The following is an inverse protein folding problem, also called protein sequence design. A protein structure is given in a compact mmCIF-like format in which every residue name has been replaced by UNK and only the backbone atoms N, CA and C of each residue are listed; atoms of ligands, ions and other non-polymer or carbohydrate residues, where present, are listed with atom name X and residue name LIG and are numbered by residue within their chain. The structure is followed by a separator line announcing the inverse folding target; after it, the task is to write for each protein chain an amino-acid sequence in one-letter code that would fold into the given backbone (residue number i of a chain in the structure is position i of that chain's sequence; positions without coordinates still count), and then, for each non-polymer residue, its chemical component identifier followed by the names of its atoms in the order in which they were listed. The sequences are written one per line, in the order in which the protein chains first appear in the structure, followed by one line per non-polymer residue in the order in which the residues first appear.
data_IF_534226949153
#
_entry.id   IF_534226949153
#
_cell.length_a   1.000
_cell.length_b   1.000
_cell.length_c   1.000
_cell.angle_alpha   90.00
_cell.angle_beta   90.00
_cell.angle_gamma   90.00
#
_symmetry.space_group_name_H-M   'P 1'
#
loop_
_entity.id
_entity.type
_entity.pdbx_description
1 polymer ?
#
# COMPACT_ATOMS: atom_id res chain seq x y z
N UNK A 1 -0.12 -3.45 -2.28
CA UNK A 1 -1.32 -2.48 -1.67
C UNK A 1 -1.84 -2.16 -3.52
N UNK A 2 -3.06 -2.90 -3.58
CA UNK A 2 -3.48 -2.86 -5.18
C UNK A 2 -4.43 -1.30 -4.64
N UNK A 3 -4.14 -0.62 -5.34
CA UNK A 3 -4.75 0.51 -6.08
C UNK A 3 -6.19 -0.07 -6.26
N UNK A 4 -7.76 0.12 -6.08
CA UNK A 4 -8.45 0.11 -6.63
C UNK A 4 -9.20 1.28 -7.25
N UNK A 5 -8.88 1.49 -8.50
CA UNK A 5 -9.50 2.68 -9.17
C UNK A 5 -11.21 1.68 -9.12
N UNK A 6 -12.07 2.26 -9.05
CA UNK A 6 -13.70 1.75 -9.04
C UNK A 6 -13.97 3.01 -9.79
N UNK A 7 -14.25 2.77 -11.57
CA UNK A 7 -14.94 3.78 -12.11
C UNK A 7 -16.11 2.93 -12.90
N UNK A 8 -17.25 2.94 -12.24
CA UNK A 8 -18.82 2.69 -12.57
C UNK A 8 -18.15 2.92 -14.60
N UNK A 9 -19.02 1.79 -15.06
CA UNK A 9 -19.25 1.96 -16.24
C UNK A 9 -20.88 0.42 -15.72
N UNK A 10 -21.78 0.84 -15.91
CA UNK A 10 -22.85 -0.03 -16.06
C UNK A 10 -23.03 0.51 -17.55
N UNK A 11 -22.71 -0.83 -18.35
CA UNK A 11 -23.60 -1.04 -19.56
C UNK A 11 -24.49 -2.09 -19.89
N UNK A 12 -25.83 -2.16 -19.68
CA UNK A 12 -26.44 -2.53 -20.41
C UNK A 12 -26.21 -3.28 -21.55
N UNK A 13 -26.60 -5.06 -21.97
CA UNK A 13 -26.17 -5.58 -23.19
C UNK A 13 -26.90 -6.59 -23.35
N UNK A 14 -27.93 -6.21 -24.54
CA UNK A 14 -28.92 -7.77 -24.61
C UNK A 14 -27.73 -9.28 -24.95
N UNK A 15 -29.05 -10.30 -24.32
CA UNK A 15 -28.35 -11.32 -24.77
C UNK A 15 -28.59 -11.56 -26.52
N UNK A 16 -27.09 -12.28 -26.35
CA UNK A 16 -26.63 -13.10 -27.84
C UNK A 16 -25.74 -13.74 -26.80
N UNK A 17 -25.84 -15.23 -27.11
CA UNK A 17 -25.65 -16.61 -26.51
C UNK A 17 -24.25 -17.07 -27.46
N UNK A 18 -23.01 -16.27 -27.70
CA UNK A 18 -22.23 -17.07 -27.92
C UNK A 18 -21.25 -17.57 -26.91
N UNK A 19 -20.71 -18.47 -26.28
CA UNK A 19 -20.34 -19.49 -25.47
C UNK A 19 -19.12 -19.10 -25.57
N UNK A 20 -18.87 -17.75 -24.39
CA UNK A 20 -17.74 -17.74 -23.93
C UNK A 20 -17.30 -18.74 -23.07
N UNK A 21 -15.63 -18.96 -23.67
CA UNK A 21 -15.16 -20.54 -22.90
C UNK A 21 -14.20 -19.50 -21.86
N UNK A 22 -14.44 -20.06 -20.34
CA UNK A 22 -13.85 -19.14 -19.33
C UNK A 22 -12.29 -19.47 -19.80
N UNK A 23 -11.42 -18.44 -20.20
CA UNK A 23 -10.39 -18.31 -20.41
C UNK A 23 -9.30 -18.58 -19.36
N UNK A 24 -9.38 -19.48 -18.58
CA UNK A 24 -8.69 -19.75 -17.43
C UNK A 24 -6.94 -19.58 -17.89
N UNK A 25 -6.70 -18.34 -17.46
CA UNK A 25 -5.46 -18.11 -17.49
C UNK A 25 -3.98 -18.96 -16.59
N UNK A 26 -3.18 -19.00 -17.33
CA UNK A 26 -2.09 -19.71 -16.48
C UNK A 26 -1.85 -19.23 -14.85
N UNK A 27 -1.97 -20.15 -14.43
CA UNK A 27 -1.57 -20.31 -13.16
C UNK A 27 -0.51 -19.00 -12.79
N UNK A 28 -0.41 -17.97 -12.24
CA UNK A 28 0.64 -17.17 -11.81
C UNK A 28 1.66 -17.49 -11.26
N UNK A 29 3.15 -17.38 -11.63
CA UNK A 29 4.33 -17.91 -10.81
C UNK A 29 4.05 -17.54 -9.68
N UNK A 30 4.73 -18.55 -8.89
CA UNK A 30 5.25 -17.95 -6.96
C UNK A 30 5.77 -16.71 -7.34
N UNK A 31 5.55 -15.78 -6.92
CA UNK A 31 6.28 -14.12 -6.64
C UNK A 31 7.16 -14.86 -5.48
N UNK A 32 8.70 -14.25 -5.56
CA UNK A 32 9.96 -14.41 -4.91
C UNK A 32 9.29 -13.60 -3.50
N UNK A 33 9.97 -14.32 -2.11
CA UNK A 33 8.90 -13.47 -1.27
C UNK A 33 9.54 -11.64 -1.42
N UNK A 34 8.75 -10.93 -0.77
CA UNK A 34 9.14 -9.31 -0.51
C UNK A 34 10.31 -9.11 0.65
N UNK A 35 11.23 -9.40 0.38
CA UNK A 35 12.52 -9.41 1.44
C UNK A 35 12.20 -8.14 2.51
N UNK A 36 11.43 -7.25 2.00
CA UNK A 36 11.12 -6.11 3.25
C UNK A 36 9.67 -6.43 3.54
N UNK A 37 8.78 -7.31 3.34
CA UNK A 37 7.67 -7.78 3.81
C UNK A 37 7.77 -8.74 4.90
N UNK A 38 8.83 -9.24 4.77
CA UNK A 38 9.20 -10.27 5.82
C UNK A 38 9.54 -9.78 6.92
N UNK A 39 10.30 -8.40 6.73
CA UNK A 39 11.16 -7.39 7.91
C UNK A 39 10.24 -6.79 8.89
N UNK A 40 9.04 -6.55 8.59
CA UNK A 40 7.60 -5.68 9.32
C UNK A 40 6.76 -6.48 9.51
N UNK A 41 6.13 -6.03 10.45
CA UNK A 41 4.63 -6.61 11.08
C UNK A 41 3.87 -5.85 11.15
N UNK A 42 2.70 -6.06 9.79
CA UNK A 42 1.57 -5.23 9.48
C UNK A 42 0.54 -5.07 11.25
N UNK A 43 -0.10 -3.85 11.33
CA UNK A 43 -0.82 -3.31 12.23
C UNK A 43 -2.13 -4.23 12.62
N UNK A 44 -2.55 -4.70 11.62
CA UNK A 44 -3.74 -5.58 11.67
C UNK A 44 -3.54 -7.08 12.02
N UNK A 45 -2.14 -7.86 12.71
CA UNK A 45 -1.45 -8.87 12.47
C UNK A 45 -1.02 -8.70 14.02
N UNK A 46 -0.55 -7.61 14.57
CA UNK A 46 -0.25 -7.21 15.76
C UNK A 46 -1.73 -6.97 16.61
N UNK A 47 -2.45 -6.53 15.77
CA UNK A 47 -3.69 -6.41 16.53
C UNK A 47 -4.74 -7.30 16.71
N UNK A 48 -5.08 -8.05 15.70
CA UNK A 48 -5.65 -9.70 15.62
C UNK A 48 -5.22 -10.31 16.74
N UNK A 49 -3.68 -10.82 16.91
CA UNK A 49 -2.98 -11.38 17.98
C UNK A 49 -2.59 -10.59 18.81
N UNK A 50 -3.30 -9.58 19.66
CA UNK A 50 -2.87 -8.18 21.11
C UNK A 50 -2.48 -9.61 21.72
N UNK A 51 -4.26 -10.30 22.40
CA UNK A 51 -4.11 -11.21 23.50
C UNK A 51 -2.76 -12.09 23.48
N UNK A 52 -2.68 -12.97 21.98
CA UNK A 52 -1.35 -13.93 22.39
C UNK A 52 -0.05 -13.25 22.60
N UNK A 53 0.06 -12.13 22.18
CA UNK A 53 1.54 -11.42 22.25
C UNK A 53 1.39 -10.50 23.53
N UNK A 54 0.65 -10.85 24.16
CA UNK A 54 0.26 -9.98 25.85
C UNK A 54 0.82 -8.84 25.66
N UNK A 55 0.46 -8.21 24.63
CA UNK A 55 0.85 -6.51 24.73
C UNK A 55 -0.16 -5.75 26.18
N UNK A 56 0.70 -4.92 25.85
CA UNK A 56 0.55 -4.06 27.20
C UNK A 56 -0.16 -2.97 27.25
N UNK A 57 -0.69 -2.22 27.77
CA UNK A 57 -1.38 -1.12 27.58
C UNK A 57 -1.07 -0.37 26.59
N UNK A 58 0.52 0.05 27.28
CA UNK A 58 1.24 1.25 26.93
C UNK A 58 1.68 0.78 25.45
N UNK A 59 1.72 0.13 25.07
CA UNK A 59 2.42 -0.86 23.75
C UNK A 59 1.01 -0.12 22.79
N UNK A 60 -0.10 -0.80 23.12
CA UNK A 60 -1.71 -0.66 22.47
C UNK A 60 -1.45 0.63 22.26
N UNK A 61 -1.51 1.57 23.34
CA UNK A 61 -1.80 2.86 23.06
C UNK A 61 -0.47 3.71 22.18
N UNK A 62 0.28 3.58 22.38
CA UNK A 62 1.32 3.77 21.26
C UNK A 62 1.58 3.37 20.02
N UNK A 63 0.84 2.39 19.61
CA UNK A 63 0.70 2.10 18.49
C UNK A 63 -0.32 2.57 17.43
N UNK A 64 -1.64 2.54 18.75
CA UNK A 64 -2.51 3.34 17.95
C UNK A 64 -2.29 4.79 17.44
N UNK A 65 -1.14 5.67 18.49
CA UNK A 65 -0.85 7.17 18.50
C UNK A 65 -0.20 7.36 16.70
N UNK A 66 0.83 6.27 16.79
CA UNK A 66 1.75 5.95 15.92
C UNK A 66 0.45 5.39 14.14
N UNK A 67 0.12 5.44 14.29
CA UNK A 67 -1.00 4.72 13.53
C UNK A 67 -2.05 6.21 13.10
N UNK A 68 -2.32 6.76 14.45
CA UNK A 68 -3.27 7.63 13.79
C UNK A 68 -2.38 8.94 13.43
N UNK A 69 -1.38 9.38 13.49
CA UNK A 69 -0.06 10.38 13.11
C UNK A 69 0.11 9.88 11.65
N UNK A 70 0.50 8.52 11.12
CA UNK A 70 0.31 8.14 10.09
C UNK A 70 -0.61 8.77 9.11
N UNK A 71 -1.45 8.46 10.29
CA UNK A 71 -3.33 8.89 8.62
C UNK A 71 -3.01 9.83 8.44
N UNK A 72 -3.00 10.86 9.30
CA UNK A 72 -2.75 12.46 8.79
C UNK A 72 -2.27 12.58 7.67
N UNK A 73 -0.89 12.40 7.67
CA UNK A 73 -0.23 12.37 6.71
C UNK A 73 -0.05 11.67 5.56
N UNK A 74 -0.88 10.90 5.46
CA UNK A 74 -1.12 9.89 4.46
C UNK A 74 -2.02 10.39 3.27
N UNK A 75 -3.31 11.06 4.58
CA UNK A 75 -3.96 11.92 3.89
C UNK A 75 -3.12 13.15 2.62
N UNK A 76 -2.53 14.09 3.44
CA UNK A 76 -1.37 15.03 2.79
C UNK A 76 -1.02 14.77 1.80
N UNK A 77 -0.04 13.21 1.45
CA UNK A 77 0.62 13.30 0.68
C UNK A 77 -0.33 12.66 -0.13
N UNK A 78 -1.69 11.91 -0.28
CA UNK A 78 -2.48 11.17 -1.46
C UNK A 78 -2.78 12.70 -2.25
N UNK A 79 -3.58 13.54 -1.35
CA UNK A 79 -3.78 15.16 -2.16
C UNK A 79 -2.16 15.15 -3.11
N UNK A 80 -1.46 15.38 -1.93
CA UNK A 80 0.02 16.22 -3.21
C UNK A 80 -0.29 15.06 -4.22
N UNK A 81 0.28 13.57 -4.23
CA UNK A 81 -0.11 12.92 -5.29
C UNK A 81 -0.58 12.90 -6.25
N UNK A 82 -2.27 13.26 -6.10
CA UNK A 82 -2.96 13.93 -6.75
C UNK A 82 -3.05 14.71 -7.42
N UNK A 83 -2.48 15.88 -7.13
CA UNK A 83 -2.11 17.06 -7.97
C UNK A 83 -1.20 17.00 -8.81
N UNK A 84 -0.12 16.07 -8.32
CA UNK A 84 1.45 16.12 -9.61
C UNK A 84 0.98 14.99 -10.66
N UNK A 85 -0.28 13.91 -10.01
CA UNK A 85 -0.57 13.25 -11.28
C UNK A 85 -1.50 13.71 -12.38
N UNK A 86 -2.10 15.02 -11.68
CA UNK A 86 -3.16 15.93 -12.59
C UNK A 86 -1.95 16.65 -13.49
N UNK A 87 -0.94 17.05 -12.85
CA UNK A 87 -0.37 18.17 -14.21
C UNK A 87 0.24 17.43 -14.55
N UNK A 88 0.61 15.95 -14.23
CA UNK A 88 1.46 15.14 -15.15
C UNK A 88 0.65 14.78 -16.53
N UNK A 89 -0.78 14.43 -16.50
CA UNK A 89 -1.78 14.12 -17.08
C UNK A 89 -1.79 15.43 -17.98
N UNK A 90 -1.64 16.71 -17.73
CA UNK A 90 -2.09 17.63 -18.25
C UNK A 90 -1.33 17.94 -19.15
N UNK A 91 0.57 18.02 -18.96
CA UNK A 91 1.36 17.96 -20.13
C UNK A 91 1.55 16.89 -20.94
N UNK A 92 1.07 15.84 -21.04
CA UNK A 92 1.31 14.70 -21.41
C UNK A 92 -0.10 14.39 -22.87
N UNK A 93 -1.11 15.14 -22.61
CA UNK A 93 -2.27 15.29 -23.27
C UNK A 93 -2.32 15.86 -24.93
N UNK A 94 -1.50 16.81 -25.36
CA UNK A 94 -0.85 17.46 -26.45
C UNK A 94 -0.63 16.43 -27.38
N UNK A 95 -0.74 16.55 -28.26
CA UNK A 95 -0.06 15.61 -29.57
C UNK A 95 1.47 15.57 -29.53
N UNK A 96 2.32 16.37 -29.67
CA UNK A 96 3.42 16.49 -29.41
C UNK A 96 3.93 17.23 -27.78
N UNK A 97 4.43 16.06 -27.63
CA UNK A 97 5.12 16.03 -25.74
C UNK A 97 5.98 17.04 -25.69
N UNK A 98 6.25 17.97 -24.86
CA UNK A 98 7.64 18.41 -24.52
C UNK A 98 8.12 17.40 -23.26
N UNK A 99 8.84 16.90 -23.88
CA UNK A 99 9.72 15.36 -23.21
C UNK A 99 10.50 16.27 -22.07
N UNK A 100 11.01 17.36 -21.86
CA UNK A 100 11.94 18.00 -20.80
C UNK A 100 10.82 18.47 -19.35
N UNK A 101 9.88 18.78 -19.88
CA UNK A 101 9.02 19.66 -18.41
C UNK A 101 7.81 17.93 -18.57
N UNK A 102 7.70 17.07 -19.19
CA UNK A 102 7.46 15.46 -18.74
C UNK A 102 8.05 15.45 -17.75
N UNK A 103 9.28 15.05 -18.16
CA UNK A 103 10.43 14.25 -17.36
C UNK A 103 10.20 15.03 -16.07
N UNK A 104 10.33 16.20 -15.90
CA UNK A 104 10.67 17.10 -14.44
C UNK A 104 9.76 17.01 -13.85
N UNK A 105 7.95 17.18 -14.28
CA UNK A 105 6.52 16.98 -13.90
C UNK A 105 7.12 15.23 -13.23
N UNK A 106 7.30 14.67 -13.84
CA UNK A 106 7.69 13.18 -13.85
C UNK A 106 8.23 12.82 -12.10
N UNK A 107 9.60 13.50 -12.33
CA UNK A 107 10.47 14.01 -10.77
C UNK A 107 9.82 14.47 -9.70
N UNK A 108 8.85 15.17 -9.61
CA UNK A 108 8.32 16.11 -8.81
C UNK A 108 7.15 14.57 -8.39
N UNK A 109 6.30 14.03 -9.21
CA UNK A 109 5.47 12.87 -8.55
C UNK A 109 6.27 11.45 -8.15
N UNK A 110 7.62 11.52 -8.22
CA UNK A 110 8.44 10.26 -7.93
C UNK A 110 8.69 10.71 -6.34
N UNK A 111 9.26 12.06 -6.84
CA UNK A 111 9.20 12.60 -4.92
C UNK A 111 8.24 12.34 -4.19
N UNK A 112 7.03 12.78 -4.57
CA UNK A 112 5.46 12.09 -3.18
C UNK A 112 5.60 10.88 -3.33
N UNK A 113 6.28 9.98 -4.38
CA UNK A 113 5.99 8.90 -4.26
C UNK A 113 7.18 8.44 -2.84
N UNK A 114 8.40 8.60 -2.95
CA UNK A 114 9.23 8.69 -2.10
C UNK A 114 8.95 8.96 -0.82
N UNK A 115 8.31 9.68 -0.69
CA UNK A 115 7.47 10.34 0.87
C UNK A 115 6.65 9.79 1.02
N UNK A 116 5.94 8.80 0.57
CA UNK A 116 4.78 8.10 1.04
C UNK A 116 5.95 6.48 1.41
N UNK A 117 5.92 6.09 0.59
CA UNK A 117 7.37 5.12 0.66
C UNK A 117 8.39 5.08 2.13
N UNK A 118 8.87 6.57 2.32
CA UNK A 118 9.70 6.60 3.24
C UNK A 118 8.57 6.74 4.77
N UNK A 119 7.72 7.61 4.77
CA UNK A 119 6.29 7.28 5.65
C UNK A 119 5.82 6.30 6.47
N UNK A 120 5.40 5.61 5.32
CA UNK A 120 5.37 4.13 5.64
C UNK A 120 5.82 2.89 6.10
N UNK A 121 7.41 2.87 5.52
CA UNK A 121 8.51 2.88 6.12
C UNK A 121 8.69 2.94 7.78
N UNK A 122 9.10 4.09 8.03
CA UNK A 122 8.97 5.26 9.13
C UNK A 122 8.04 4.19 10.40
N UNK A 123 6.64 4.20 9.82
CA UNK A 123 5.65 4.00 11.12
C UNK A 123 5.91 2.16 11.07
N UNK A 124 6.28 1.26 9.98
CA UNK A 124 6.69 0.07 10.27
C UNK A 124 7.85 -0.52 11.36
N UNK A 125 8.25 0.25 11.12
CA UNK A 125 9.71 0.59 12.28
C UNK A 125 9.50 1.24 13.46
N UNK A 126 8.83 1.85 13.93
CA UNK A 126 8.49 2.66 15.01
C UNK A 126 7.16 1.68 15.68
N UNK A 127 6.24 1.17 14.83
CA UNK A 127 6.17 -0.45 15.55
C UNK A 127 6.34 -1.18 15.80
N UNK A 128 7.49 -2.02 15.02
CA UNK A 128 8.22 -2.64 15.17
C UNK A 128 9.02 -3.11 16.72
N UNK A 129 9.54 -1.35 16.91
CA UNK A 129 10.35 -0.92 18.10
C UNK A 129 9.51 -1.13 19.25
N UNK A 130 8.17 -0.81 19.11
CA UNK A 130 7.68 -1.09 20.13
C UNK A 130 7.51 -2.65 20.98
N UNK A 131 7.48 -3.23 20.20
CA UNK A 131 7.77 -5.00 20.57
C UNK A 131 8.57 -5.46 20.75
N UNK A 132 8.49 -6.39 21.74
CA UNK A 132 9.67 -6.86 22.55
C UNK A 132 9.78 -8.20 21.19
N UNK A 133 11.60 -8.50 21.56
CA UNK A 133 12.05 -9.28 20.65
C UNK A 133 11.68 -10.76 21.11
N UNK A 134 10.97 -11.22 22.26
CA UNK A 134 9.45 -12.46 22.25
C UNK A 134 8.52 -11.96 21.39
N UNK A 135 7.64 -11.42 21.26
CA UNK A 135 6.83 -10.43 20.67
C UNK A 135 6.93 -10.92 18.96
N UNK A 136 7.50 -10.35 18.89
CA UNK A 136 8.49 -10.26 17.19
C UNK A 136 8.40 -11.97 17.19
N UNK A 137 9.15 -12.68 17.75
CA UNK A 137 9.69 -13.81 17.18
C UNK A 137 8.29 -14.73 17.18
N UNK A 138 7.43 -14.45 18.09
CA UNK A 138 5.74 -15.18 18.09
C UNK A 138 5.34 -14.39 16.88
N UNK A 139 5.24 -13.27 16.30
CA UNK A 139 4.84 -13.17 15.01
C UNK A 139 5.13 -13.78 13.81
N UNK A 140 6.52 -13.40 14.09
CA UNK A 140 7.11 -14.25 12.91
C UNK A 140 6.98 -15.75 12.63
N UNK A 141 6.83 -16.42 13.82
CA UNK A 141 6.29 -17.89 13.77
C UNK A 141 4.89 -17.82 13.51
N UNK A 142 3.41 -16.98 14.29
CA UNK A 142 2.62 -16.68 13.16
C UNK A 142 2.04 -16.47 11.58
N UNK A 143 2.99 -15.75 11.03
CA UNK A 143 3.17 -15.63 9.60
C UNK A 143 3.74 -16.77 8.31
N UNK A 144 4.14 -17.77 9.45
CA UNK A 144 4.75 -18.94 9.24
C UNK A 144 3.20 -20.31 9.06
N UNK A 145 2.24 -20.16 10.28
CA UNK A 145 1.93 -20.99 10.34
C UNK A 145 0.51 -21.00 9.98
N UNK A 146 0.46 -19.50 8.76
CA UNK A 146 -1.54 -19.42 8.46
C UNK A 146 -1.00 -19.42 6.73
#
# INVERSE_FOLDING_TARGET
MRLVLLIGALALSATTTLAAQPTAGPPGRPQPPDPLGESFFPPELIMSHQAELALQETQRATIMTELQQAQAKFVELQWRMSAEAERLAKLLQPTTVNEAQALEQIDRTLAVEREIKRAQVALLIRIKNVLTTQQQAKLAALRRGG
#
